data_IF_688503334321
#
_entry.id   IF_688503334321
#
_cell.length_a   1.000
_cell.length_b   1.000
_cell.length_c   1.000
_cell.angle_alpha   90.00
_cell.angle_beta   90.00
_cell.angle_gamma   90.00
#
_symmetry.space_group_name_H-M   'P 1'
#
loop_
_entity.id
_entity.type
_entity.pdbx_description
1 polymer ?
#
# COMPACT_ATOMS: atom_id res chain seq x y z
N UNK A 1 50.65 -28.26 -3.81
CA UNK A 1 49.52 -27.92 -4.10
C UNK A 1 48.47 -29.07 -3.74
N UNK A 2 47.56 -29.38 -3.05
CA UNK A 2 46.37 -27.95 -2.96
C UNK A 2 45.81 -28.43 -1.51
N UNK A 3 45.29 -27.54 -1.01
CA UNK A 3 43.62 -27.06 -0.39
C UNK A 3 43.67 -27.35 0.65
N UNK A 4 43.28 -26.69 2.20
CA UNK A 4 42.24 -26.18 2.25
C UNK A 4 41.02 -26.10 3.06
N UNK A 5 40.78 -25.57 4.24
CA UNK A 5 39.63 -26.13 4.94
C UNK A 5 39.49 -24.77 6.36
N UNK A 6 39.27 -23.93 6.09
CA UNK A 6 38.19 -23.03 7.10
C UNK A 6 37.18 -23.84 7.67
N UNK A 7 36.85 -23.75 9.25
CA UNK A 7 36.11 -24.44 9.82
C UNK A 7 35.17 -22.91 10.08
N UNK A 8 34.20 -22.72 9.34
CA UNK A 8 33.02 -21.74 9.28
C UNK A 8 31.85 -22.41 10.50
N UNK A 9 31.79 -21.53 11.32
CA UNK A 9 30.63 -21.01 12.53
C UNK A 9 29.13 -21.80 11.80
N UNK A 10 29.07 -23.10 12.40
CA UNK A 10 27.37 -23.31 12.06
C UNK A 10 26.55 -23.45 13.36
N UNK A 11 26.39 -22.57 14.46
CA UNK A 11 25.64 -22.55 15.26
C UNK A 11 24.20 -21.89 15.33
N UNK A 12 23.51 -21.86 14.08
CA UNK A 12 22.51 -21.75 13.99
C UNK A 12 21.34 -22.78 14.25
N UNK A 13 21.49 -24.12 14.44
CA UNK A 13 20.72 -25.11 13.87
C UNK A 13 20.18 -26.21 15.26
N UNK A 14 20.44 -25.56 16.39
CA UNK A 14 20.01 -26.10 17.19
C UNK A 14 18.29 -25.63 18.34
N UNK A 15 17.65 -24.65 17.41
CA UNK A 15 16.86 -23.55 18.15
C UNK A 15 15.22 -24.28 18.20
N UNK A 16 15.09 -25.23 16.65
CA UNK A 16 13.54 -25.09 16.47
C UNK A 16 12.58 -25.85 16.92
N UNK A 17 12.85 -26.77 18.10
CA UNK A 17 12.37 -27.38 18.93
C UNK A 17 11.12 -27.31 19.69
N UNK A 18 11.55 -25.83 20.45
CA UNK A 18 10.60 -25.30 21.73
C UNK A 18 9.69 -24.23 21.06
N UNK A 19 9.13 -24.32 19.91
CA UNK A 19 8.64 -22.94 19.29
C UNK A 19 6.86 -23.05 19.28
N UNK A 20 6.36 -24.48 19.63
CA UNK A 20 4.98 -24.91 19.32
C UNK A 20 3.97 -24.85 20.46
N UNK A 21 4.03 -23.86 21.31
CA UNK A 21 3.14 -23.16 22.14
C UNK A 21 2.32 -21.85 21.85
N UNK A 22 2.20 -21.16 20.80
CA UNK A 22 0.97 -19.77 21.57
C UNK A 22 1.70 -18.93 21.47
N UNK A 23 2.92 -18.17 22.26
CA UNK A 23 3.71 -17.11 22.64
C UNK A 23 4.60 -16.89 21.47
N UNK A 24 5.80 -17.35 21.01
CA UNK A 24 6.90 -17.39 20.51
C UNK A 24 6.81 -16.82 18.91
N UNK A 25 5.21 -16.59 18.45
CA UNK A 25 4.83 -16.08 17.23
C UNK A 25 4.69 -14.58 17.51
N UNK A 26 4.15 -13.56 18.43
CA UNK A 26 4.25 -12.46 18.79
C UNK A 26 5.53 -11.80 19.11
N UNK A 27 7.12 -12.91 19.80
CA UNK A 27 7.95 -12.10 19.72
C UNK A 27 8.54 -12.04 18.66
N UNK A 28 8.54 -13.40 17.41
CA UNK A 28 9.05 -12.76 16.06
C UNK A 28 8.99 -12.00 15.36
N UNK A 29 7.90 -11.53 15.62
CA UNK A 29 7.11 -10.61 14.69
C UNK A 29 7.92 -8.80 15.29
N UNK A 30 7.68 -8.75 16.86
CA UNK A 30 8.60 -7.97 17.28
C UNK A 30 10.10 -7.69 17.24
N UNK A 31 10.78 -8.53 16.41
CA UNK A 31 12.47 -8.73 16.28
C UNK A 31 12.29 -8.52 14.72
N UNK A 32 11.41 -8.87 14.04
CA UNK A 32 11.77 -8.65 12.45
C UNK A 32 11.02 -6.99 12.08
N UNK A 33 12.10 -6.37 10.97
CA UNK A 33 12.26 -4.88 10.60
C UNK A 33 10.35 -4.33 10.31
N UNK A 34 10.62 -3.29 9.59
CA UNK A 34 9.43 -2.86 9.62
C UNK A 34 9.64 -2.52 7.73
N UNK A 35 8.71 -3.30 7.03
CA UNK A 35 8.78 -3.07 6.02
C UNK A 35 7.34 -1.95 5.23
N UNK A 36 8.16 -0.84 4.19
CA UNK A 36 7.25 0.06 4.38
C UNK A 36 7.14 0.13 2.48
N UNK A 37 5.23 -0.01 2.71
CA UNK A 37 4.56 -0.56 1.13
C UNK A 37 4.17 0.84 0.51
N UNK A 38 4.56 1.24 -0.37
CA UNK A 38 3.69 2.45 -1.25
C UNK A 38 2.29 1.69 -1.37
N UNK A 39 1.14 2.54 -0.94
CA UNK A 39 -0.44 2.18 -1.34
C UNK A 39 -1.01 3.34 -1.70
N UNK A 40 -2.14 3.00 -2.56
CA UNK A 40 -3.11 3.92 -3.06
C UNK A 40 -4.48 3.26 -3.25
N UNK A 41 -5.92 4.25 -3.17
CA UNK A 41 -7.11 3.28 -2.95
C UNK A 41 -7.66 4.50 -4.12
N UNK A 42 -8.13 3.77 -5.00
CA UNK A 42 -9.47 4.74 -5.96
C UNK A 42 -10.82 4.15 -5.51
N UNK A 43 -11.66 5.19 -5.53
CA UNK A 43 -12.98 4.98 -4.86
C UNK A 43 -14.08 5.49 -5.00
N UNK A 44 -15.38 5.05 -4.89
CA UNK A 44 -16.35 5.40 -6.03
C UNK A 44 -16.53 7.13 -5.97
N UNK A 45 -15.87 7.63 -4.69
CA UNK A 45 -16.19 9.21 -4.08
C UNK A 45 -15.64 9.13 -2.27
N UNK A 46 -15.56 10.72 -1.92
CA UNK A 46 -15.37 10.61 -0.76
C UNK A 46 -16.61 10.38 0.55
N UNK A 47 -17.67 9.64 0.17
CA UNK A 47 -18.85 9.85 1.24
C UNK A 47 -18.47 8.53 1.78
N UNK A 48 -19.51 8.53 2.57
CA UNK A 48 -19.40 7.46 3.96
C UNK A 48 -20.08 6.26 2.95
N UNK A 49 -19.44 4.98 3.26
CA UNK A 49 -20.11 4.04 2.59
C UNK A 49 -19.31 3.84 1.05
N UNK A 50 -18.23 5.15 0.67
CA UNK A 50 -17.97 4.45 -0.90
C UNK A 50 -17.06 3.13 -1.09
N UNK A 51 -17.24 2.75 -2.42
CA UNK A 51 -16.77 1.61 -2.76
C UNK A 51 -15.26 1.79 -3.06
N UNK A 52 -14.68 0.60 -2.85
CA UNK A 52 -13.22 0.63 -3.70
C UNK A 52 -13.25 0.23 -4.87
N UNK A 53 -12.61 1.11 -6.13
CA UNK A 53 -12.73 1.00 -7.47
C UNK A 53 -11.29 0.12 -8.34
N UNK A 54 -10.32 0.57 -7.59
CA UNK A 54 -8.82 0.31 -7.16
C UNK A 54 -7.78 0.00 -5.90
N UNK A 55 -7.57 -0.91 -5.82
CA UNK A 55 -6.59 -0.82 -5.12
C UNK A 55 -4.99 -1.13 -5.79
N UNK A 56 -4.01 -0.58 -5.40
CA UNK A 56 -2.48 -0.94 -5.70
C UNK A 56 -1.52 -0.61 -4.69
N UNK A 57 -0.62 -1.72 -4.39
CA UNK A 57 0.53 -1.67 -3.07
C UNK A 57 2.04 -1.57 -3.81
N UNK A 58 3.25 -1.06 -3.75
CA UNK A 58 3.86 -1.91 -4.09
C UNK A 58 5.42 -1.68 -3.18
N UNK A 59 5.99 -2.71 -2.53
CA UNK A 59 6.91 -3.15 -1.83
C UNK A 59 8.19 -2.05 -2.34
N UNK A 60 9.20 -1.49 -1.81
CA UNK A 60 10.11 -0.57 -1.81
C UNK A 60 11.43 -1.39 -2.30
N UNK A 61 11.84 -2.61 -1.93
CA UNK A 61 12.52 -3.68 -1.81
C UNK A 61 12.99 -4.31 -2.83
N UNK A 62 11.54 -4.95 -3.53
CA UNK A 62 12.05 -5.59 -4.63
C UNK A 62 10.87 -5.55 -5.69
N UNK A 63 10.47 -3.99 -5.78
CA UNK A 63 8.93 -3.70 -6.82
C UNK A 63 7.76 -4.91 -7.08
N UNK A 64 7.54 -5.70 -5.82
CA UNK A 64 6.63 -6.31 -5.95
C UNK A 64 5.01 -5.75 -5.69
N UNK A 65 4.53 -5.71 -7.25
CA UNK A 65 3.43 -5.05 -6.92
C UNK A 65 1.88 -5.82 -6.80
N UNK A 66 1.04 -5.56 -6.02
CA UNK A 66 0.04 -5.91 -5.92
C UNK A 66 -0.91 -4.68 -6.80
N UNK A 67 -2.34 -5.54 -7.52
CA UNK A 67 -3.09 -4.63 -8.15
C UNK A 67 -4.06 -5.11 -8.53
N UNK A 68 -5.17 -4.29 -8.31
CA UNK A 68 -6.47 -5.19 -8.40
C UNK A 68 -7.96 -3.96 -8.77
N UNK A 69 -8.17 -4.01 -9.88
CA UNK A 69 -9.85 -3.53 -9.95
C UNK A 69 -10.80 -4.02 -9.34
N UNK A 70 -11.72 -3.60 -9.16
CA UNK A 70 -12.70 -3.85 -8.10
C UNK A 70 -14.32 -3.17 -8.79
N UNK A 71 -14.87 -4.05 -8.88
CA UNK A 71 -16.39 -3.69 -9.59
C UNK A 71 -17.56 -3.49 -8.41
N UNK A 72 -17.68 -1.60 -8.60
CA UNK A 72 -18.70 -1.44 -7.31
C UNK A 72 -19.90 -2.44 -7.43
N UNK A 73 -20.79 -2.39 -6.38
CA UNK A 73 -22.05 -2.61 -6.65
C UNK A 73 -22.69 -0.93 -7.11
N UNK A 74 -22.77 -0.01 -6.28
CA UNK A 74 -23.25 0.84 -6.33
C UNK A 74 -23.20 2.02 -7.59
N UNK A 75 -23.02 3.10 -7.70
CA UNK A 75 -22.44 3.89 -9.00
C UNK A 75 -21.43 4.73 -8.82
N UNK A 76 -20.74 5.72 -9.32
CA UNK A 76 -19.56 6.09 -9.39
C UNK A 76 -20.01 7.64 -9.25
N UNK A 77 -19.71 8.45 -8.56
CA UNK A 77 -20.06 9.78 -8.43
C UNK A 77 -18.75 10.16 -9.42
N UNK A 78 -19.66 10.94 -10.02
CA UNK A 78 -18.95 11.89 -11.32
C UNK A 78 -17.69 12.96 -11.15
N UNK A 79 -17.34 13.15 -10.00
CA UNK A 79 -16.23 13.80 -9.43
C UNK A 79 -15.01 12.98 -9.03
N UNK A 80 -15.47 11.98 -8.75
CA UNK A 80 -14.63 10.83 -8.43
C UNK A 80 -14.08 10.58 -10.26
N UNK A 81 -14.86 10.04 -10.61
CA UNK A 81 -14.82 9.90 -12.14
C UNK A 81 -13.69 10.64 -13.08
N UNK A 82 -14.26 12.13 -12.71
CA UNK A 82 -13.03 13.30 -13.25
C UNK A 82 -11.77 13.23 -12.60
N UNK A 83 -11.79 12.45 -11.41
CA UNK A 83 -10.24 12.49 -11.04
C UNK A 83 -9.47 10.85 -11.62
N UNK A 84 -10.08 10.52 -11.09
CA UNK A 84 -9.33 9.08 -11.66
C UNK A 84 -9.37 7.97 -12.85
N UNK A 85 -10.79 8.81 -13.40
CA UNK A 85 -10.79 8.45 -14.93
C UNK A 85 -11.84 6.87 -14.96
N UNK A 86 -12.34 6.66 -13.68
CA UNK A 86 -12.91 5.08 -14.15
C UNK A 86 -14.89 5.36 -14.14
N UNK A 87 -14.89 4.99 -14.62
CA UNK A 87 -16.48 5.14 -14.94
C UNK A 87 -16.93 3.90 -15.33
N UNK A 88 -18.22 3.61 -14.74
CA UNK A 88 -19.11 2.50 -15.32
C UNK A 88 -20.32 2.84 -16.23
N UNK A 89 -20.17 1.92 -16.97
CA UNK A 89 -21.27 2.06 -18.32
C UNK A 89 -21.25 0.56 -18.94
N UNK A 90 -22.90 0.64 -18.95
CA UNK A 90 -23.36 -1.06 -19.63
C UNK A 90 -22.78 -2.17 -18.58
N UNK A 91 -22.86 -2.04 -17.53
CA UNK A 91 -22.09 -3.14 -16.65
C UNK A 91 -20.74 -3.52 -16.87
N UNK A 92 -20.09 -2.63 -17.37
CA UNK A 92 -18.72 -2.47 -17.18
C UNK A 92 -18.20 -1.25 -16.74
N UNK A 93 -16.61 -1.52 -16.28
CA UNK A 93 -15.61 -0.52 -15.82
C UNK A 93 -14.87 0.02 -16.63
N UNK A 94 -14.90 0.85 -16.52
CA UNK A 94 -13.85 1.79 -18.35
C UNK A 94 -12.93 2.77 -17.66
N UNK A 95 -11.40 2.86 -17.71
CA UNK A 95 -10.03 3.44 -17.16
C UNK A 95 -9.75 4.23 -18.66
N UNK A 96 -9.88 5.38 -18.57
CA UNK A 96 -9.95 6.61 -19.70
C UNK A 96 -10.58 5.95 -20.80
N UNK A 97 -11.78 5.19 -20.88
CA UNK A 97 -12.36 5.13 -21.75
C UNK A 97 -11.88 3.66 -22.82
N UNK A 98 -11.24 3.01 -21.59
CA UNK A 98 -10.44 2.14 -21.85
C UNK A 98 -11.34 0.59 -20.73
N UNK A 99 -11.85 -0.25 -21.62
CA UNK A 99 -12.29 -1.54 -21.19
C UNK A 99 -11.73 -2.10 -20.11
N UNK A 100 -11.67 -2.15 -18.91
CA UNK A 100 -11.33 -2.91 -17.72
C UNK A 100 -11.66 -4.18 -17.73
N UNK A 101 -10.87 -5.33 -18.32
CA UNK A 101 -11.58 -6.91 -18.24
C UNK A 101 -11.90 -7.80 -17.62
N UNK A 102 -10.44 -7.26 -16.58
CA UNK A 102 -10.20 -7.88 -14.87
C UNK A 102 -10.74 -7.00 -14.13
N UNK A 103 -11.88 -7.40 -13.31
CA UNK A 103 -12.30 -6.70 -12.30
C UNK A 103 -12.82 -7.68 -11.54
N UNK A 104 -12.30 -7.41 -10.27
CA UNK A 104 -12.74 -8.17 -8.71
C UNK A 104 -14.20 -7.91 -8.04
N UNK A 105 -14.61 -9.21 -7.07
CA UNK A 105 -15.93 -8.43 -6.06
C UNK A 105 -14.48 -7.67 -5.09
N UNK A 106 -15.09 -6.30 -4.38
CA UNK A 106 -14.73 -6.25 -2.92
C UNK A 106 -14.04 -7.26 -2.33
N UNK A 107 -14.42 -8.31 -2.11
CA UNK A 107 -14.10 -9.34 -0.60
C UNK A 107 -13.14 -10.02 -1.42
N UNK A 108 -13.36 -10.16 -2.81
CA UNK A 108 -11.84 -10.67 -3.52
C UNK A 108 -10.50 -10.18 -3.43
N UNK A 109 -10.92 -8.80 -3.94
CA UNK A 109 -9.67 -7.82 -3.92
C UNK A 109 -9.65 -7.90 -2.65
N UNK A 110 -9.71 -7.85 -1.65
CA UNK A 110 -9.02 -7.41 0.05
C UNK A 110 -8.92 -8.78 0.51
N UNK A 111 -9.05 -10.07 -0.05
CA UNK A 111 -8.29 -11.39 0.43
C UNK A 111 -7.44 -11.52 -0.25
N UNK A 112 -7.36 -11.15 -1.70
CA UNK A 112 -6.04 -11.27 -1.87
C UNK A 112 -5.32 -10.10 -1.63
N UNK A 113 -5.53 -8.75 -1.36
CA UNK A 113 -4.60 -8.02 -0.77
C UNK A 113 -4.19 -8.33 0.55
N UNK A 114 -5.07 -8.71 1.65
CA UNK A 114 -4.58 -9.42 2.50
C UNK A 114 -3.59 -10.73 2.75
N UNK A 115 -3.82 -11.77 1.53
CA UNK A 115 -2.92 -12.67 1.36
C UNK A 115 -1.55 -11.88 0.74
N UNK A 116 -1.63 -11.27 -0.17
CA UNK A 116 -0.11 -10.88 -0.56
C UNK A 116 0.47 -9.72 0.57
N UNK A 117 -0.26 -9.27 1.48
CA UNK A 117 0.53 -8.64 2.45
C UNK A 117 1.26 -9.49 3.76
N UNK A 118 0.23 -11.06 3.87
CA UNK A 118 0.59 -11.96 4.65
C UNK A 118 2.42 -12.63 4.32
N UNK A 119 2.40 -12.87 3.01
CA UNK A 119 3.64 -13.38 2.64
C UNK A 119 4.93 -12.40 2.40
N UNK A 120 4.52 -11.27 2.91
CA UNK A 120 5.82 -10.32 3.70
C UNK A 120 6.32 -10.42 5.31
N UNK A 121 7.50 -10.46 4.74
CA UNK A 121 8.24 -10.63 6.62
C UNK A 121 8.10 -9.51 6.85
N UNK A 122 7.77 -9.56 8.15
CA UNK A 122 8.10 -7.82 9.19
C UNK A 122 6.66 -7.41 9.61
N UNK A 123 7.03 -6.31 9.81
CA UNK A 123 5.54 -4.90 10.40
C UNK A 123 5.05 -4.07 9.14
N UNK A 124 4.19 -4.42 8.55
CA UNK A 124 3.65 -3.84 7.30
C UNK A 124 3.43 -2.17 7.85
N UNK A 125 3.76 -1.44 6.98
CA UNK A 125 3.60 -0.20 7.25
C UNK A 125 3.16 0.43 5.81
N UNK A 126 1.75 0.91 5.51
CA UNK A 126 1.21 1.62 4.05
C UNK A 126 1.50 2.89 4.16
N UNK A 127 2.02 3.43 3.18
CA UNK A 127 2.44 4.88 2.95
C UNK A 127 2.12 5.32 1.91
N UNK A 128 0.76 6.12 2.12
CA UNK A 128 0.15 6.53 1.33
C UNK A 128 0.55 8.15 1.51
N UNK A 129 0.06 9.14 0.35
CA UNK A 129 0.20 10.53 0.23
C UNK A 129 -0.62 11.15 1.54
N UNK A 130 -2.10 10.85 1.25
CA UNK A 130 -3.34 11.01 1.85
C UNK A 130 -3.58 9.80 2.72
N UNK A 131 -2.59 8.75 3.81
CA UNK A 131 -2.78 7.80 4.44
C UNK A 131 -3.88 8.14 5.21
N UNK A 132 -4.53 8.97 6.03
CA UNK A 132 -6.04 9.17 6.86
C UNK A 132 -6.93 8.94 5.84
N UNK A 133 -7.40 8.72 4.58
CA UNK A 133 -8.72 8.96 3.48
C UNK A 133 -8.42 7.50 3.21
N UNK A 134 -6.95 6.90 2.80
CA UNK A 134 -6.95 6.00 2.57
C UNK A 134 -7.19 4.23 3.38
N UNK A 135 -6.65 4.79 4.64
CA UNK A 135 -7.28 4.05 5.91
C UNK A 135 -8.42 4.14 5.54
N UNK A 136 -9.54 4.97 6.04
CA UNK A 136 -10.57 5.15 6.22
C UNK A 136 -11.09 4.08 5.56
N UNK A 137 -11.25 4.62 4.03
CA UNK A 137 -11.84 3.14 3.18
C UNK A 137 -11.69 1.96 3.17
N UNK A 138 -9.86 1.52 3.17
CA UNK A 138 -9.75 0.46 3.60
C UNK A 138 -10.42 -0.45 4.44
N UNK A 139 -10.50 0.55 5.77
CA UNK A 139 -10.65 -0.07 7.57
C UNK A 139 -12.61 -0.10 7.00
N UNK A 140 -13.25 0.54 6.40
CA UNK A 140 -14.54 0.18 5.99
C UNK A 140 -14.89 -0.52 5.17
N UNK A 141 -14.56 -0.68 4.17
CA UNK A 141 -14.38 -1.75 3.07
C UNK A 141 -14.54 -3.10 3.34
N UNK A 142 -13.31 -3.44 4.06
CA UNK A 142 -12.83 -4.47 5.10
C UNK A 142 -13.79 -4.99 6.18
N UNK A 143 -14.68 -3.97 6.75
CA UNK A 143 -15.51 -4.05 7.95
C UNK A 143 -16.78 -5.06 7.41
N UNK A 144 -17.29 -4.10 6.30
CA UNK A 144 -18.28 -4.45 5.26
C UNK A 144 -18.19 -6.20 4.74
N UNK A 145 -16.87 -6.38 4.72
CA UNK A 145 -16.68 -8.60 3.94
C UNK A 145 -16.02 -9.25 5.39
N UNK A 146 -15.70 -8.73 6.47
CA UNK A 146 -15.60 -9.23 7.93
C UNK A 146 -14.24 -9.97 7.32
N UNK A 147 -13.15 -8.86 7.17
CA UNK A 147 -11.49 -9.33 6.46
C UNK A 147 -11.12 -7.87 7.79
N UNK A 148 -9.96 -8.55 8.49
CA UNK A 148 -9.51 -7.84 9.64
C UNK A 148 -7.98 -7.84 9.32
N UNK A 149 -7.39 -6.76 9.04
CA UNK A 149 -6.28 -6.12 8.83
C UNK A 149 -5.26 -5.88 9.71
N UNK A 150 -5.65 -6.04 11.09
CA UNK A 150 -4.84 -5.93 12.49
C UNK A 150 -3.61 -6.45 12.27
N UNK A 151 -3.18 -8.14 11.70
CA UNK A 151 -2.87 -9.25 11.75
C UNK A 151 -0.83 -8.70 10.84
N UNK A 152 -1.78 -7.93 9.47
CA UNK A 152 -0.88 -7.69 8.55
C UNK A 152 -0.51 -6.26 8.78
N UNK A 153 -1.53 -5.34 9.00
CA UNK A 153 -0.79 -3.75 8.69
C UNK A 153 -0.33 -3.41 10.31
N UNK A 154 0.75 -3.01 10.50
CA UNK A 154 0.56 -2.21 11.38
C UNK A 154 0.29 -0.80 12.14
N UNK A 155 0.31 -0.19 10.44
CA UNK A 155 -0.01 1.37 10.90
C UNK A 155 0.02 2.08 9.18
N UNK A 156 0.04 3.36 9.22
CA UNK A 156 0.32 3.79 7.90
C UNK A 156 0.80 5.11 8.06
N UNK A 157 2.08 5.31 7.31
CA UNK A 157 2.57 6.76 7.38
C UNK A 157 1.81 7.63 6.50
N UNK A 158 1.82 8.78 6.49
CA UNK A 158 1.39 10.01 6.00
C UNK A 158 1.54 10.81 5.51
N UNK A 159 2.57 10.75 3.91
CA UNK A 159 3.38 11.65 3.46
C UNK A 159 3.35 12.94 3.10
N UNK A 160 1.70 13.52 3.25
CA UNK A 160 1.78 14.46 2.68
C UNK A 160 1.75 15.61 3.96
N UNK A 161 1.26 14.96 5.13
CA UNK A 161 1.59 15.75 6.76
C UNK A 161 3.45 15.86 6.58
N UNK A 162 4.32 14.76 6.32
CA UNK A 162 5.74 15.03 6.49
C UNK A 162 5.84 16.32 5.43
N UNK A 163 5.54 16.13 4.25
CA UNK A 163 5.99 16.94 3.26
C UNK A 163 5.46 18.80 3.73
N UNK A 164 4.03 18.43 4.12
CA UNK A 164 4.25 20.13 4.48
C UNK A 164 4.79 20.54 5.66
N UNK A 165 4.97 19.61 6.72
CA UNK A 165 5.80 19.59 7.25
C UNK A 165 7.88 20.29 6.71
N UNK A 166 8.15 19.38 6.19
CA UNK A 166 8.89 19.69 5.49
C UNK A 166 8.96 20.86 4.82
N UNK A 167 8.35 21.34 3.89
CA UNK A 167 8.49 22.41 2.48
C UNK A 167 7.73 23.64 3.62
N UNK A 168 7.63 23.24 4.59
CA UNK A 168 6.24 24.65 5.27
C UNK A 168 4.97 25.04 3.97
N UNK A 169 4.69 24.13 3.13
CA UNK A 169 3.27 24.34 2.11
C UNK A 169 2.90 23.16 1.88
N UNK A 170 1.31 22.89 2.06
CA UNK A 170 1.13 21.71 1.71
C UNK A 170 0.82 21.54 -0.21
N UNK A 171 1.37 20.45 -0.81
CA UNK A 171 1.01 20.03 -1.95
C UNK A 171 0.64 19.10 -2.68
N UNK A 172 -0.19 18.58 -3.47
CA UNK A 172 -0.62 17.26 -3.78
C UNK A 172 0.26 16.51 -4.16
N UNK A 173 0.39 15.36 -4.28
CA UNK A 173 1.30 14.23 -4.52
C UNK A 173 1.81 14.15 -6.21
N UNK A 174 0.73 15.45 -7.06
CA UNK A 174 1.37 15.75 -8.36
C UNK A 174 2.18 16.77 -8.58
N UNK A 175 1.52 17.96 -7.72
CA UNK A 175 2.47 18.83 -7.41
C UNK A 175 4.07 18.68 -6.99
N UNK A 176 4.32 17.76 -6.51
CA UNK A 176 5.16 17.02 -5.40
C UNK A 176 6.13 16.22 -6.78
N UNK A 177 5.89 15.55 -7.57
CA UNK A 177 6.10 14.54 -8.30
C UNK A 177 6.71 15.70 -9.69
N UNK A 178 6.18 16.48 -9.95
CA UNK A 178 6.70 17.30 -11.04
C UNK A 178 7.58 18.36 -10.83
N UNK A 179 7.85 19.40 -9.20
CA UNK A 179 8.63 19.41 -9.10
C UNK A 179 9.77 18.91 -8.74
N UNK A 180 9.86 17.42 -8.50
CA UNK A 180 11.46 16.49 -8.57
C UNK A 180 11.98 16.30 -9.97
N UNK A 181 11.00 16.85 -10.72
CA UNK A 181 11.09 16.20 -12.28
C UNK A 181 11.04 15.02 -12.57
N UNK A 182 9.33 14.93 -12.87
CA UNK A 182 9.40 13.17 -12.61
C UNK A 182 8.79 12.80 -13.88
N UNK A 183 8.63 11.82 -14.47
CA UNK A 183 8.42 11.08 -15.98
C UNK A 183 6.97 11.68 -16.19
N UNK A 184 7.06 12.67 -17.63
CA UNK A 184 5.45 12.69 -18.09
C UNK A 184 4.65 11.84 -18.26
N UNK A 185 5.70 10.51 -18.40
CA UNK A 185 5.05 8.96 -19.27
C UNK A 185 4.08 8.78 -17.82
N UNK A 186 4.29 8.92 -16.43
CA UNK A 186 3.60 8.22 -15.45
C UNK A 186 2.13 8.72 -15.45
N UNK A 187 1.00 7.71 -14.89
CA UNK A 187 -0.25 7.86 -15.17
C UNK A 187 -0.68 8.21 -13.42
N UNK A 188 -0.78 9.85 -13.17
CA UNK A 188 -0.60 10.19 -12.22
C UNK A 188 -2.56 9.71 -12.57
N UNK A 189 -3.51 9.53 -11.14
CA UNK A 189 -4.79 9.89 -10.87
C UNK A 189 -5.14 8.26 -11.46
N UNK A 190 -4.11 7.01 -11.21
CA UNK A 190 -4.37 5.61 -11.11
C UNK A 190 -3.30 4.97 -9.93
N UNK A 191 -4.09 3.95 -8.92
CA UNK A 191 -3.61 3.92 -7.99
C UNK A 191 -1.98 3.29 -8.36
N UNK A 192 -1.98 2.51 -9.19
CA UNK A 192 -0.36 2.05 -9.95
C UNK A 192 0.62 3.12 -10.10
N UNK A 193 0.18 4.39 -10.55
CA UNK A 193 1.08 5.30 -11.36
C UNK A 193 1.25 6.41 -9.51
N UNK A 194 0.20 6.32 -8.88
CA UNK A 194 0.09 7.44 -7.76
C UNK A 194 1.35 6.39 -6.53
N UNK A 195 1.24 4.75 -6.59
CA UNK A 195 2.46 4.72 -6.22
C UNK A 195 4.04 4.80 -6.18
N UNK A 196 3.89 4.61 -7.83
CA UNK A 196 5.03 5.16 -8.54
C UNK A 196 5.88 6.75 -8.29
N UNK A 197 4.76 7.29 -8.30
CA UNK A 197 4.96 8.63 -8.39
C UNK A 197 5.16 9.03 -6.87
N UNK A 198 4.87 8.40 -5.85
CA UNK A 198 5.32 8.42 -4.43
C UNK A 198 6.41 8.22 -4.35
N UNK A 199 6.71 6.82 -4.31
CA UNK A 199 8.34 6.48 -4.39
C UNK A 199 9.10 7.10 -4.87
N UNK A 200 8.88 7.87 -5.74
CA UNK A 200 9.74 8.24 -6.89
C UNK A 200 9.89 9.38 -5.92
N UNK A 201 9.18 10.49 -5.71
CA UNK A 201 8.92 11.80 -4.59
C UNK A 201 9.60 11.38 -3.10
N UNK A 202 8.94 10.32 -2.85
CA UNK A 202 9.85 10.17 -1.06
C UNK A 202 11.85 9.45 -1.25
N UNK A 203 11.81 9.00 -2.63
CA UNK A 203 13.89 8.62 -3.25
C UNK A 203 14.26 10.29 -3.16
N UNK A 204 13.64 10.81 -3.97
CA UNK A 204 14.38 12.58 -4.57
C UNK A 204 14.41 13.08 -3.24
N UNK A 205 13.76 13.13 -2.68
CA UNK A 205 13.52 14.20 -1.57
C UNK A 205 14.29 13.27 -0.27
N UNK A 206 15.40 12.46 -0.90
CA UNK A 206 16.20 11.56 0.60
C UNK A 206 15.36 11.00 1.71
N UNK A 207 13.75 10.72 1.21
CA UNK A 207 13.43 10.78 2.74
C UNK A 207 13.45 9.30 3.67
N UNK A 208 13.90 9.39 4.55
CA UNK A 208 14.31 7.89 5.51
C UNK A 208 12.84 7.13 5.98
N UNK A 209 13.01 5.93 6.27
CA UNK A 209 12.32 5.78 6.99
C UNK A 209 12.24 5.79 8.55
N UNK A 210 12.57 6.42 9.01
CA UNK A 210 12.89 7.26 10.22
C UNK A 210 12.08 8.16 10.14
N UNK A 211 11.96 9.22 8.98
CA UNK A 211 11.15 10.39 9.15
C UNK A 211 9.51 9.33 8.71
N UNK A 212 9.45 8.22 7.44
CA UNK A 212 7.94 8.06 7.75
C UNK A 212 7.49 7.37 8.85
N UNK A 213 8.23 7.05 10.08
CA UNK A 213 7.90 6.45 11.46
C UNK A 213 7.34 7.50 12.07
N UNK A 214 7.96 8.70 11.78
CA UNK A 214 7.29 9.72 12.59
C UNK A 214 5.77 10.44 12.05
N UNK A 215 5.09 9.73 10.80
CA UNK A 215 4.27 10.26 10.81
C UNK A 215 3.49 8.86 10.29
N UNK A 216 3.56 8.41 10.90
CA UNK A 216 2.49 7.07 10.88
C UNK A 216 1.70 6.63 11.94
N UNK A 217 0.36 6.70 11.60
CA UNK A 217 -0.67 6.08 12.50
C UNK A 217 -0.77 4.75 12.94
N UNK A 218 -1.12 4.38 14.08
CA UNK A 218 -1.45 2.69 14.47
C UNK A 218 -2.55 2.24 13.77
N UNK A 219 -2.94 1.00 13.32
CA UNK A 219 -4.14 0.64 13.11
C UNK A 219 -4.47 0.17 14.17
N UNK A 220 -5.54 0.97 14.47
CA UNK A 220 -6.45 0.76 15.68
C UNK A 220 -7.67 -0.34 16.34
#
# INVERSE_FOLDING_TARGET
MPFMGTQTIDDFYSGTKAALAGGTTMIIFNTMGEVYIYFDLETTGLHPGAEILEIAAKTKENDDIFHRYVFPQGDINREATEVHKIEKRDGRLFKDGKLITETTSRAQALREFQAWLGDKRGRKILVAHNADTDAKFLKENAKQENIDFRREIQGFACTYKLFENKTGCSFSLEDLYRKVGGPQSTKLHSAVGDIEALQFVVEKHGITTQELKNYTSGFP
#
